data_IF_024406274516
#
_entry.id   IF_024406274516
#
_cell.length_a   1.000
_cell.length_b   1.000
_cell.length_c   1.000
_cell.angle_alpha   90.00
_cell.angle_beta   90.00
_cell.angle_gamma   90.00
#
_symmetry.space_group_name_H-M   'P 1'
#
loop_
_entity.id
_entity.type
_entity.pdbx_description
1 polymer ?
#
# COMPACT_ATOMS: atom_id res chain seq x y z
N UNK A 1 9.76 -52.43 33.86
CA UNK A 1 9.98 -52.28 32.70
C UNK A 1 9.48 -51.43 31.31
N UNK A 2 9.61 -50.52 30.86
CA UNK A 2 9.30 -49.84 30.09
C UNK A 2 9.83 -48.34 30.02
N UNK A 3 11.25 -47.99 29.40
CA UNK A 3 12.04 -46.97 29.12
C UNK A 3 11.11 -46.09 27.71
N UNK A 4 11.57 -44.46 27.90
CA UNK A 4 10.49 -44.57 27.04
C UNK A 4 11.50 -43.43 26.00
N UNK A 5 11.17 -43.75 24.86
CA UNK A 5 12.20 -43.75 23.69
C UNK A 5 12.32 -42.06 23.26
N UNK A 6 12.87 -41.59 23.78
CA UNK A 6 13.34 -40.07 23.30
C UNK A 6 13.83 -39.98 21.62
N UNK A 7 13.11 -39.41 20.97
CA UNK A 7 14.03 -39.47 19.51
C UNK A 7 14.37 -37.95 19.66
N UNK A 8 15.80 -38.55 19.27
CA UNK A 8 16.50 -37.74 18.71
C UNK A 8 16.22 -37.18 17.63
N UNK A 9 16.13 -35.81 17.43
CA UNK A 9 16.12 -35.02 15.85
C UNK A 9 17.91 -35.46 15.22
N UNK A 10 17.66 -35.65 13.92
CA UNK A 10 19.08 -36.07 13.01
C UNK A 10 19.70 -34.45 13.35
N UNK A 11 21.01 -34.90 13.63
CA UNK A 11 21.89 -33.74 13.58
C UNK A 11 22.77 -33.36 12.53
N UNK A 12 22.82 -32.29 11.79
CA UNK A 12 22.93 -31.96 10.59
C UNK A 12 24.20 -32.11 10.60
N UNK A 13 24.79 -32.65 9.20
CA UNK A 13 26.38 -33.07 9.00
C UNK A 13 26.93 -31.76 9.06
N UNK A 14 27.86 -31.81 9.73
CA UNK A 14 28.74 -30.21 9.85
C UNK A 14 29.81 -30.70 8.44
N UNK A 15 29.82 -29.59 7.62
CA UNK A 15 30.73 -29.98 6.33
C UNK A 15 32.19 -29.08 7.11
N UNK A 16 32.74 -30.64 5.95
CA UNK A 16 34.39 -29.91 6.71
C UNK A 16 35.08 -28.35 5.29
N UNK A 17 36.03 -27.64 6.27
CA UNK A 17 36.48 -26.49 5.73
C UNK A 17 36.91 -26.32 4.44
N UNK A 18 37.19 -27.82 3.78
CA UNK A 18 37.64 -27.34 2.20
C UNK A 18 36.43 -27.50 1.55
N UNK A 19 35.73 -28.25 2.07
CA UNK A 19 33.77 -28.10 1.14
C UNK A 19 33.38 -26.95 1.30
N UNK A 20 33.29 -26.10 2.64
CA UNK A 20 32.40 -24.91 2.67
C UNK A 20 33.95 -23.92 2.22
N UNK A 21 34.45 -23.96 1.70
CA UNK A 21 35.48 -23.51 0.47
C UNK A 21 35.08 -23.21 -0.51
N UNK A 22 35.20 -24.51 -1.03
CA UNK A 22 34.77 -24.61 -2.39
C UNK A 22 33.72 -24.12 -2.84
N UNK A 23 32.30 -24.05 -1.93
CA UNK A 23 31.13 -23.77 -2.00
C UNK A 23 31.27 -22.20 -1.88
N UNK A 24 31.97 -21.36 -1.41
CA UNK A 24 32.36 -20.12 -1.45
C UNK A 24 33.26 -19.96 -2.98
N UNK A 25 34.23 -20.24 -3.19
CA UNK A 25 34.76 -20.00 -4.25
C UNK A 25 33.94 -20.35 -5.49
N UNK A 26 32.81 -21.45 -5.50
CA UNK A 26 32.22 -21.34 -6.83
C UNK A 26 30.49 -20.37 -6.32
N UNK A 27 30.11 -20.10 -5.90
CA UNK A 27 29.39 -19.01 -5.51
C UNK A 27 30.07 -17.62 -5.51
N UNK A 28 31.40 -16.89 -5.97
CA UNK A 28 32.06 -16.10 -6.30
C UNK A 28 32.40 -15.53 -7.31
N UNK A 29 32.49 -16.91 -8.03
CA UNK A 29 32.95 -17.35 -9.56
C UNK A 29 31.42 -16.63 -10.29
N UNK A 30 30.54 -17.58 -10.10
CA UNK A 30 28.98 -17.19 -10.66
C UNK A 30 28.86 -15.31 -10.09
N UNK A 31 28.76 -14.92 -9.00
CA UNK A 31 28.59 -13.50 -8.80
C UNK A 31 29.69 -12.41 -9.79
N UNK A 32 30.54 -13.12 -9.93
CA UNK A 32 31.78 -11.82 -10.68
C UNK A 32 31.26 -11.84 -11.92
N UNK A 33 30.86 -13.38 -12.47
CA UNK A 33 30.56 -13.43 -14.05
C UNK A 33 29.25 -12.79 -14.16
N UNK A 34 28.24 -12.89 -13.42
CA UNK A 34 27.06 -11.88 -13.68
C UNK A 34 27.28 -10.58 -13.16
N UNK A 35 27.79 -10.29 -12.27
CA UNK A 35 27.97 -8.60 -12.10
C UNK A 35 29.01 -8.27 -13.58
N UNK A 36 29.97 -8.39 -14.04
CA UNK A 36 30.57 -8.03 -15.16
C UNK A 36 29.51 -8.15 -16.53
N UNK A 37 28.75 -8.85 -16.73
CA UNK A 37 27.42 -8.93 -17.22
C UNK A 37 26.16 -7.74 -17.26
N UNK A 38 26.13 -7.52 -15.91
CA UNK A 38 25.48 -6.49 -15.75
C UNK A 38 25.67 -5.40 -15.54
N UNK A 39 26.81 -4.96 -15.69
CA UNK A 39 27.76 -4.11 -15.42
C UNK A 39 28.01 -3.46 -17.21
N UNK A 40 28.58 -4.32 -18.14
CA UNK A 40 28.65 -3.94 -19.02
C UNK A 40 27.33 -3.69 -19.89
N UNK A 41 25.93 -4.39 -19.38
CA UNK A 41 24.73 -4.13 -20.56
C UNK A 41 24.11 -2.48 -20.07
N UNK A 42 24.43 -2.13 -18.39
CA UNK A 42 24.67 -0.92 -18.14
C UNK A 42 25.42 0.12 -19.46
N UNK A 43 26.63 -0.18 -18.93
CA UNK A 43 27.47 0.73 -19.37
C UNK A 43 27.15 1.15 -21.56
N UNK A 44 26.67 -0.17 -21.92
CA UNK A 44 26.26 0.22 -23.42
C UNK A 44 24.86 0.94 -23.62
N UNK A 45 23.88 0.66 -22.53
CA UNK A 45 22.80 1.32 -22.43
C UNK A 45 23.30 3.20 -22.59
N UNK A 46 23.48 3.48 -21.36
CA UNK A 46 24.11 4.91 -21.58
C UNK A 46 25.28 5.23 -22.90
N UNK A 47 25.55 4.58 -23.30
CA UNK A 47 26.70 5.06 -24.63
C UNK A 47 25.44 5.26 -25.52
N UNK A 48 24.48 4.55 -26.18
CA UNK A 48 23.71 4.42 -26.65
C UNK A 48 23.03 6.41 -27.04
N UNK A 49 22.93 6.73 -25.40
CA UNK A 49 22.07 8.07 -25.14
C UNK A 49 22.63 9.08 -26.15
N UNK A 50 23.66 9.31 -26.50
CA UNK A 50 24.60 10.46 -26.86
C UNK A 50 24.33 11.15 -28.10
N UNK A 51 23.77 10.11 -29.05
CA UNK A 51 23.86 9.64 -30.49
C UNK A 51 22.41 9.58 -31.60
N UNK A 52 21.28 10.67 -31.05
CA UNK A 52 20.29 11.15 -31.81
C UNK A 52 19.29 11.56 -31.43
N UNK A 53 19.39 13.17 -31.75
CA UNK A 53 17.83 13.42 -31.35
C UNK A 53 16.95 13.22 -32.91
N UNK A 54 15.61 13.36 -32.81
CA UNK A 54 15.04 12.66 -33.72
C UNK A 54 15.06 11.05 -34.29
N UNK A 55 13.58 10.69 -33.31
CA UNK A 55 12.60 10.19 -33.74
C UNK A 55 11.99 9.31 -32.36
N UNK A 56 11.09 9.84 -31.71
CA UNK A 56 9.91 9.38 -31.07
C UNK A 56 9.05 8.78 -32.05
N UNK A 57 9.17 7.51 -32.24
CA UNK A 57 7.26 7.01 -32.61
C UNK A 57 8.00 5.41 -33.09
N UNK A 58 7.47 4.19 -32.03
CA UNK A 58 7.48 2.85 -32.64
C UNK A 58 8.34 2.37 -32.59
N UNK A 59 9.16 1.82 -31.71
CA UNK A 59 9.31 -0.08 -31.81
C UNK A 59 9.87 -1.01 -30.52
N UNK A 60 8.31 -1.21 -30.38
CA UNK A 60 8.26 -2.56 -29.68
C UNK A 60 8.46 -3.66 -30.74
N UNK A 61 9.83 -4.26 -30.57
CA UNK A 61 9.63 -5.71 -30.99
C UNK A 61 11.43 -5.73 -30.93
N UNK A 62 11.47 -7.16 -30.46
CA UNK A 62 12.45 -8.20 -30.93
C UNK A 62 14.15 -7.49 -30.80
N UNK A 63 14.77 -8.12 -29.53
CA UNK A 63 15.87 -8.83 -29.93
C UNK A 63 17.34 -8.85 -28.43
N UNK A 64 16.83 -8.78 -27.39
CA UNK A 64 17.87 -8.73 -26.30
C UNK A 64 16.95 -9.07 -25.30
N UNK A 65 15.66 -9.62 -25.16
CA UNK A 65 14.49 -10.23 -23.86
C UNK A 65 15.47 -11.14 -22.68
N UNK A 66 16.15 -11.81 -23.74
CA UNK A 66 16.95 -12.34 -23.05
C UNK A 66 18.15 -12.55 -21.89
N UNK A 67 19.07 -10.96 -22.48
CA UNK A 67 19.72 -10.59 -21.56
C UNK A 67 19.32 -8.75 -20.59
N UNK A 68 17.95 -8.83 -20.50
CA UNK A 68 17.91 -8.15 -19.70
C UNK A 68 18.74 -8.27 -18.36
N UNK A 69 18.90 -6.92 -17.49
CA UNK A 69 19.98 -6.56 -16.28
C UNK A 69 19.40 -7.17 -15.50
N UNK A 70 17.74 -7.05 -15.15
CA UNK A 70 17.15 -7.69 -13.84
C UNK A 70 17.17 -9.30 -14.26
N UNK A 71 16.85 -9.74 -15.70
CA UNK A 71 17.20 -11.20 -15.48
C UNK A 71 17.95 -11.88 -15.22
N UNK A 72 18.97 -11.38 -15.84
CA UNK A 72 20.36 -11.89 -15.05
C UNK A 72 20.69 -11.54 -13.88
N UNK A 73 20.02 -10.79 -12.61
CA UNK A 73 20.31 -10.83 -11.35
C UNK A 73 18.89 -11.84 -11.14
N UNK A 74 17.90 -12.49 -11.53
CA UNK A 74 17.09 -12.82 -11.08
C UNK A 74 17.51 -14.07 -11.11
N UNK A 75 18.21 -14.57 -12.40
CA UNK A 75 19.00 -15.98 -12.29
C UNK A 75 20.08 -15.97 -11.03
N UNK A 76 20.83 -15.14 -11.21
CA UNK A 76 22.04 -15.14 -10.32
C UNK A 76 21.70 -15.43 -8.62
N UNK A 77 20.25 -14.74 -8.28
CA UNK A 77 19.54 -15.21 -7.45
C UNK A 77 19.28 -16.71 -7.27
N UNK A 78 18.67 -16.88 -8.19
CA UNK A 78 18.21 -18.90 -8.02
C UNK A 78 19.51 -19.10 -7.77
N UNK A 79 20.60 -19.38 -8.44
CA UNK A 79 21.39 -20.05 -8.33
C UNK A 79 22.63 -19.54 -7.17
N UNK A 80 22.37 -18.78 -6.40
CA UNK A 80 23.30 -18.42 -5.05
C UNK A 80 22.63 -18.84 -4.16
N UNK A 81 21.12 -18.75 -4.26
CA UNK A 81 19.94 -19.31 -3.54
C UNK A 81 20.37 -20.97 -2.68
N UNK A 82 20.96 -21.95 -3.78
CA UNK A 82 20.85 -23.16 -3.77
C UNK A 82 22.20 -23.39 -2.72
N UNK A 83 22.90 -22.37 -2.62
CA UNK A 83 23.95 -22.64 -1.13
C UNK A 83 23.35 -22.22 0.04
N UNK A 84 22.27 -21.96 -0.21
CA UNK A 84 21.57 -21.03 1.26
C UNK A 84 21.26 -22.90 1.95
N UNK A 85 20.78 -23.63 1.47
CA UNK A 85 20.83 -24.64 2.78
C UNK A 85 22.16 -25.44 3.07
N UNK A 86 22.85 -24.79 2.54
CA UNK A 86 24.56 -25.22 3.54
C UNK A 86 24.53 -24.27 5.22
N UNK A 87 23.20 -23.81 5.24
CA UNK A 87 23.31 -23.14 6.89
C UNK A 87 24.50 -21.71 6.61
N UNK A 88 25.55 -21.69 6.03
CA UNK A 88 26.88 -21.43 6.02
C UNK A 88 26.90 -20.26 6.09
N UNK A 89 27.08 -19.25 7.47
CA UNK A 89 26.67 -17.48 7.42
C UNK A 89 27.77 -16.99 6.92
N UNK A 90 29.29 -17.47 6.30
CA UNK A 90 30.12 -17.21 5.25
C UNK A 90 29.46 -16.59 4.42
N UNK A 91 28.54 -17.26 3.78
CA UNK A 91 28.13 -17.70 2.22
C UNK A 91 27.07 -16.39 2.27
N UNK A 92 26.47 -16.16 3.20
CA UNK A 92 25.58 -14.80 3.40
C UNK A 92 26.00 -13.41 3.26
N UNK A 93 27.06 -13.50 4.47
CA UNK A 93 27.69 -12.39 4.61
C UNK A 93 28.57 -12.03 3.44
N UNK A 94 29.02 -13.36 2.78
CA UNK A 94 30.10 -12.78 0.98
C UNK A 94 28.73 -12.12 0.28
N UNK A 95 27.17 -12.81 -0.06
CA UNK A 95 26.40 -12.42 -0.90
C UNK A 95 25.87 -10.94 -0.02
N UNK A 96 25.72 -10.57 0.90
CA UNK A 96 25.59 -9.58 1.23
C UNK A 96 26.42 -8.58 0.79
N UNK A 97 27.39 -8.64 1.28
CA UNK A 97 28.95 -8.21 0.58
C UNK A 97 28.52 -7.57 -0.72
N UNK A 98 28.29 -8.80 -1.99
CA UNK A 98 28.41 -8.08 -3.11
C UNK A 98 27.27 -7.88 -3.38
N UNK A 99 26.40 -8.03 -2.93
CA UNK A 99 24.95 -7.52 -3.03
C UNK A 99 24.93 -5.27 -2.96
N UNK A 100 25.43 -5.34 -1.70
CA UNK A 100 25.99 -3.84 -1.38
C UNK A 100 26.52 -3.29 -2.15
N UNK A 101 27.83 -4.23 -2.91
CA UNK A 101 28.64 -3.80 -4.02
C UNK A 101 27.83 -3.29 -5.89
N UNK A 102 27.04 -4.52 -5.67
CA UNK A 102 26.43 -4.52 -6.81
C UNK A 102 25.32 -3.30 -7.19
N UNK A 103 24.21 -3.25 -5.49
CA UNK A 103 24.10 -1.68 -5.59
C UNK A 103 24.32 -0.54 -5.53
N UNK A 104 25.92 -0.38 -5.24
CA UNK A 104 26.66 1.24 -5.54
C UNK A 104 27.00 1.11 -7.13
N UNK A 105 27.26 -0.08 -7.39
CA UNK A 105 27.95 0.23 -8.33
C UNK A 105 26.38 0.69 -9.80
N UNK A 106 26.01 -0.17 -9.34
CA UNK A 106 24.24 0.50 -10.62
C UNK A 106 23.88 1.68 -10.37
N UNK A 107 23.91 1.98 -8.94
CA UNK A 107 23.45 3.27 -8.65
C UNK A 107 24.05 4.54 -9.62
N UNK A 108 25.41 4.25 -9.28
CA UNK A 108 26.48 5.29 -9.31
C UNK A 108 26.68 5.14 -11.23
N UNK A 109 26.40 3.96 -12.19
CA UNK A 109 26.24 4.16 -13.18
C UNK A 109 24.76 4.32 -14.05
N UNK A 110 23.86 4.28 -13.14
CA UNK A 110 22.55 5.06 -13.75
C UNK A 110 22.54 6.44 -13.19
N UNK A 111 22.79 7.14 -12.12
CA UNK A 111 22.53 8.45 -11.53
C UNK A 111 23.84 9.07 -12.02
N UNK A 112 24.60 8.60 -12.07
CA UNK A 112 26.10 9.61 -12.01
C UNK A 112 26.64 10.32 -10.32
N UNK A 113 26.01 9.56 -9.37
CA UNK A 113 26.31 10.24 -8.06
C UNK A 113 26.70 9.31 -7.11
N UNK A 114 27.77 10.07 -6.23
CA UNK A 114 28.20 9.31 -5.08
C UNK A 114 27.02 9.14 -4.28
N UNK A 115 26.69 7.94 -3.70
CA UNK A 115 26.01 8.06 -2.37
C UNK A 115 26.81 6.93 -1.52
N UNK A 116 25.92 7.12 -0.44
CA UNK A 116 26.74 6.11 0.70
C UNK A 116 26.90 4.52 0.42
N UNK A 117 27.51 4.21 1.22
CA UNK A 117 27.94 3.11 0.41
C UNK A 117 26.67 1.98 1.27
N UNK A 118 25.83 2.06 1.60
CA UNK A 118 24.48 1.18 2.48
C UNK A 118 23.65 2.01 2.14
N UNK A 119 23.17 3.28 1.04
CA UNK A 119 22.44 4.03 1.15
C UNK A 119 21.56 4.49 2.39
N UNK A 120 21.81 4.71 3.75
CA UNK A 120 21.50 5.05 4.79
C UNK A 120 21.58 6.28 4.97
N UNK A 121 21.95 6.72 4.79
CA UNK A 121 21.82 8.57 4.48
C UNK A 121 21.39 9.56 3.34
N UNK A 122 21.31 8.73 1.91
CA UNK A 122 20.72 9.05 0.87
C UNK A 122 19.29 8.79 1.40
N UNK A 123 18.37 9.55 1.34
CA UNK A 123 16.97 9.94 1.47
C UNK A 123 15.87 8.95 1.20
N UNK A 124 16.53 8.83 -0.62
CA UNK A 124 16.04 7.81 -2.06
C UNK A 124 16.52 7.30 -2.64
N UNK A 125 16.59 6.09 -2.82
CA UNK A 125 17.34 6.26 -4.47
C UNK A 125 16.54 7.16 -5.70
N UNK A 126 17.50 7.98 -5.98
CA UNK A 126 16.62 9.24 -6.62
C UNK A 126 17.03 7.34 -8.51
N UNK A 127 15.79 7.90 -9.21
CA UNK A 127 15.99 7.01 -10.55
C UNK A 127 15.43 7.47 -11.16
N UNK A 128 15.49 9.03 -11.43
CA UNK A 128 15.13 10.21 -12.33
C UNK A 128 15.25 9.58 -13.29
N UNK A 129 16.70 9.12 -14.16
CA UNK A 129 16.91 9.12 -15.22
C UNK A 129 17.28 7.28 -15.80
N UNK A 130 16.53 6.26 -15.03
CA UNK A 130 16.58 5.24 -14.41
C UNK A 130 15.39 4.73 -15.64
N UNK A 131 15.38 4.08 -16.67
CA UNK A 131 14.40 2.90 -17.27
C UNK A 131 13.89 2.24 -16.12
N UNK A 132 13.23 1.48 -17.46
CA UNK A 132 12.11 0.71 -16.57
C UNK A 132 12.76 -0.62 -16.06
N UNK A 133 13.74 -1.32 -17.09
CA UNK A 133 14.56 -2.12 -16.27
C UNK A 133 15.45 -2.39 -15.43
N UNK A 134 16.05 -1.11 -15.39
CA UNK A 134 16.72 -0.80 -13.97
C UNK A 134 16.44 -0.32 -13.07
N UNK A 135 14.97 0.20 -12.90
CA UNK A 135 14.32 0.12 -11.85
C UNK A 135 13.54 -1.17 -10.89
N UNK A 136 13.54 -2.43 -12.18
CA UNK A 136 13.49 -3.37 -11.81
C UNK A 136 14.57 -4.13 -11.27
N UNK A 137 15.64 -4.07 -11.50
CA UNK A 137 16.96 -4.50 -10.69
C UNK A 137 17.33 -3.81 -9.89
N UNK A 138 16.79 -2.77 -9.21
CA UNK A 138 17.37 -1.98 -8.15
C UNK A 138 16.74 -2.47 -7.19
N UNK A 139 15.38 -2.56 -7.50
CA UNK A 139 14.03 -3.14 -6.88
C UNK A 139 14.54 -4.28 -6.39
N UNK A 140 14.95 -5.35 -7.46
CA UNK A 140 15.38 -7.09 -7.03
C UNK A 140 16.53 -6.53 -5.61
N UNK A 141 17.45 -5.90 -5.98
CA UNK A 141 18.77 -5.96 -5.41
C UNK A 141 18.11 -5.72 -4.22
N UNK A 142 17.48 -4.48 -3.43
CA UNK A 142 17.13 -3.72 -2.32
C UNK A 142 16.13 -5.01 -1.89
N UNK A 143 15.01 -6.01 -2.28
CA UNK A 143 14.59 -7.01 -1.96
C UNK A 143 16.10 -8.39 -1.44
N UNK A 144 16.82 -8.34 -2.01
CA UNK A 144 17.58 -9.26 -1.92
C UNK A 144 18.59 -8.90 -0.53
N UNK A 145 18.62 -7.56 -0.67
CA UNK A 145 19.41 -6.93 0.62
C UNK A 145 18.46 -7.16 1.91
N UNK A 146 17.24 -6.84 1.97
CA UNK A 146 16.36 -7.18 2.82
C UNK A 146 16.28 -8.62 3.54
N UNK A 147 16.41 -9.39 2.53
CA UNK A 147 16.24 -11.13 2.53
C UNK A 147 17.36 -11.54 3.47
N UNK A 148 18.78 -11.23 2.99
CA UNK A 148 20.27 -11.27 3.16
C UNK A 148 19.85 -10.79 4.78
N UNK A 149 19.87 -9.60 5.04
CA UNK A 149 19.49 -8.81 6.18
C UNK A 149 18.86 -10.19 7.53
N UNK A 150 17.38 -10.09 6.80
CA UNK A 150 16.70 -10.95 7.77
C UNK A 150 17.58 -12.35 8.16
N UNK A 151 18.12 -12.72 7.45
CA UNK A 151 19.05 -13.88 7.35
C UNK A 151 19.92 -13.57 8.68
N UNK A 152 20.71 -12.53 8.56
CA UNK A 152 21.41 -12.48 9.30
C UNK A 152 21.13 -11.63 11.06
N UNK A 153 19.81 -11.88 10.54
CA UNK A 153 18.84 -11.54 12.22
C UNK A 153 18.86 -10.15 12.17
N UNK A 154 19.27 -8.93 11.44
CA UNK A 154 19.15 -7.70 11.52
C UNK A 154 17.97 -6.92 10.78
N UNK A 155 16.98 -7.49 10.98
CA UNK A 155 15.81 -6.64 11.13
C UNK A 155 15.60 -5.42 11.00
N UNK A 156 16.08 -3.97 11.81
CA UNK A 156 16.46 -3.15 11.60
C UNK A 156 16.55 -2.61 10.10
N UNK A 157 17.81 -3.28 9.51
CA UNK A 157 18.21 -3.05 8.01
C UNK A 157 17.56 -3.99 6.91
N UNK A 158 16.77 -5.13 7.44
CA UNK A 158 15.79 -5.59 6.65
C UNK A 158 14.75 -5.16 6.50
N UNK A 159 14.15 -3.80 7.37
CA UNK A 159 13.05 -3.06 7.36
C UNK A 159 13.66 -2.26 6.24
N UNK A 160 14.19 -1.34 6.93
CA UNK A 160 15.41 -0.57 5.39
C UNK A 160 15.00 -0.40 4.11
N UNK A 161 16.01 -1.87 3.41
CA UNK A 161 15.68 -2.33 2.60
C UNK A 161 14.40 -2.47 1.40
N UNK A 162 13.68 -3.15 2.50
CA UNK A 162 12.15 -3.64 1.93
C UNK A 162 11.10 -2.22 1.85
N UNK A 163 11.76 -1.03 3.08
CA UNK A 163 10.66 0.20 2.42
C UNK A 163 11.58 0.82 1.35
N UNK A 164 12.63 1.23 1.26
CA UNK A 164 13.34 1.35 -0.03
C UNK A 164 12.83 0.94 -1.48
N UNK A 165 12.23 -0.59 -1.36
CA UNK A 165 12.30 -1.30 -2.60
C UNK A 165 10.45 -1.29 -2.65
N UNK A 166 9.81 -1.19 -1.63
CA UNK A 166 8.32 -0.70 -1.72
C UNK A 166 8.26 0.55 -2.07
N UNK A 167 9.00 2.18 -1.82
CA UNK A 167 8.96 3.33 -2.47
C UNK A 167 9.77 3.19 -3.52
N UNK A 168 10.54 2.58 -3.71
CA UNK A 168 10.92 2.35 -5.61
C UNK A 168 10.09 1.96 -6.37
N UNK A 169 8.72 0.58 -6.02
CA UNK A 169 8.41 0.18 -6.97
C UNK A 169 6.94 -0.39 -6.11
N UNK A 170 5.97 0.55 -6.05
CA UNK A 170 4.77 0.38 -4.36
C UNK A 170 4.08 -0.18 -5.51
N UNK A 171 3.90 -0.78 -6.94
CA UNK A 171 2.85 -1.57 -7.38
C UNK A 171 3.41 -2.91 -7.36
N UNK A 172 4.34 -3.53 -6.84
CA UNK A 172 4.93 -4.59 -6.21
C UNK A 172 4.70 -5.71 -5.18
N UNK A 173 4.07 -6.27 -4.94
CA UNK A 173 3.55 -6.93 -3.90
C UNK A 173 5.08 -7.59 -3.10
N UNK A 174 5.81 -7.86 -3.75
CA UNK A 174 6.86 -8.71 -2.78
C UNK A 174 7.50 -8.04 -1.36
N UNK A 175 7.60 -6.69 -1.73
CA UNK A 175 8.26 -5.55 -1.03
C UNK A 175 7.38 -6.05 0.53
N UNK A 176 6.03 -5.47 0.22
CA UNK A 176 4.89 -5.51 0.90
C UNK A 176 5.04 -6.97 2.13
N UNK A 177 4.82 -8.17 1.34
CA UNK A 177 4.98 -9.46 2.05
C UNK A 177 6.30 -9.60 2.83
N UNK A 178 7.45 -9.09 2.45
CA UNK A 178 8.82 -9.33 3.20
C UNK A 178 8.23 -7.96 4.80
N UNK A 179 7.74 -7.07 4.54
CA UNK A 179 7.06 -5.82 5.53
C UNK A 179 6.03 -6.41 6.79
N UNK A 180 5.53 -7.46 6.03
CA UNK A 180 4.29 -7.79 6.74
C UNK A 180 5.01 -9.02 8.20
N UNK A 181 5.88 -9.84 7.13
CA UNK A 181 6.89 -10.51 8.09
C UNK A 181 7.32 -9.95 9.38
N UNK A 182 8.05 -8.62 8.56
CA UNK A 182 8.30 -7.88 9.90
C UNK A 182 7.07 -7.42 10.89
N UNK A 183 6.51 -6.92 10.74
CA UNK A 183 5.62 -6.42 11.19
C UNK A 183 4.79 -7.24 12.35
N UNK A 184 5.20 -8.37 12.69
CA UNK A 184 4.43 -9.50 13.55
C UNK A 184 4.05 -8.84 14.93
N UNK A 185 4.49 -7.54 15.52
CA UNK A 185 3.75 -7.21 16.59
C UNK A 185 3.11 -6.14 16.66
N UNK A 186 2.50 -6.16 15.43
CA UNK A 186 1.95 -4.98 14.76
C UNK A 186 0.73 -5.61 13.88
N UNK A 187 -0.45 -6.32 14.51
CA UNK A 187 -0.92 -7.26 13.88
C UNK A 187 -2.00 -5.82 12.63
N UNK A 188 -2.29 -5.10 12.89
CA UNK A 188 -3.35 -4.23 12.14
C UNK A 188 -2.30 -4.06 11.02
N UNK A 189 -0.58 -3.22 10.88
CA UNK A 189 0.11 -2.92 9.99
C UNK A 189 0.70 -4.66 9.53
N UNK A 190 0.91 -5.47 9.99
CA UNK A 190 1.20 -7.09 9.38
C UNK A 190 0.09 -6.92 8.42
N UNK A 191 -1.17 -7.27 9.06
CA UNK A 191 -2.45 -7.80 7.89
C UNK A 191 -2.36 -6.32 6.47
N UNK A 192 -2.57 -5.46 6.94
CA UNK A 192 -2.29 -4.77 6.20
C UNK A 192 -1.49 -4.71 4.73
N UNK A 193 -0.03 -5.09 5.52
CA UNK A 193 0.62 -5.25 4.42
C UNK A 193 0.30 -6.47 3.50
N UNK A 194 0.37 -7.65 4.13
CA UNK A 194 -0.23 -9.05 3.58
C UNK A 194 -1.42 -8.19 2.72
N UNK A 195 -2.10 -7.68 2.95
CA UNK A 195 -3.24 -7.00 1.75
C UNK A 195 -3.01 -6.46 0.62
N UNK A 196 -1.78 -5.30 0.52
CA UNK A 196 -1.47 -4.69 -0.54
C UNK A 196 -0.44 -5.31 -1.04
N UNK A 197 0.57 -6.66 -0.55
CA UNK A 197 1.07 -7.53 -1.37
C UNK A 197 0.41 -8.49 -2.14
N UNK A 198 -1.11 -8.81 -1.79
CA UNK A 198 -1.93 -9.98 -2.89
C UNK A 198 -2.84 -8.78 -3.51
N UNK A 199 -2.92 -7.29 -3.27
CA UNK A 199 -3.76 -6.32 -4.60
C UNK A 199 -3.00 -5.51 -4.82
N UNK A 200 -1.78 -5.73 -5.10
CA UNK A 200 -0.66 -4.78 -5.93
C UNK A 200 -1.29 -4.85 -6.99
N UNK A 201 -1.01 -3.70 -8.24
CA UNK A 201 -1.33 -3.39 -9.18
C UNK A 201 -0.53 -4.19 -10.30
N UNK A 202 0.69 -4.47 -10.46
CA UNK A 202 1.52 -5.03 -11.27
C UNK A 202 1.89 -5.95 -11.15
N UNK A 203 2.73 -6.56 -9.94
CA UNK A 203 2.52 -8.00 -9.50
C UNK A 203 2.37 -8.21 -8.34
N UNK A 204 1.19 -8.94 -8.14
CA UNK A 204 0.69 -9.38 -6.86
C UNK A 204 1.82 -10.56 -6.49
N UNK A 205 1.81 -10.53 -4.93
CA UNK A 205 2.62 -11.50 -4.39
C UNK A 205 1.53 -12.62 -3.79
N UNK A 206 1.25 -13.95 -5.03
CA UNK A 206 0.31 -14.48 -4.37
C UNK A 206 0.51 -15.38 -3.30
N UNK A 207 1.10 -15.55 -2.77
CA UNK A 207 1.88 -16.14 -1.74
C UNK A 207 1.39 -15.62 -0.30
N UNK A 208 1.41 -14.11 -0.10
CA UNK A 208 0.77 -13.67 0.99
C UNK A 208 -0.94 -13.54 1.39
N UNK A 209 -1.68 -14.55 0.83
CA UNK A 209 -3.12 -15.23 0.80
C UNK A 209 -3.24 -16.12 1.64
N UNK A 210 -2.03 -16.91 1.91
CA UNK A 210 -1.98 -17.88 2.62
C UNK A 210 -1.54 -17.47 4.08
N UNK A 211 -0.40 -16.67 4.03
CA UNK A 211 0.19 -15.59 4.69
C UNK A 211 -1.10 -15.21 6.03
N UNK A 212 -1.78 -14.30 5.32
CA UNK A 212 -2.82 -13.26 5.51
C UNK A 212 -3.81 -13.93 6.57
N UNK A 213 -4.09 -15.52 6.05
CA UNK A 213 -5.21 -16.23 5.88
C UNK A 213 -4.88 -16.50 7.55
N UNK A 214 -3.34 -17.18 7.71
CA UNK A 214 -2.75 -17.42 9.08
C UNK A 214 -2.77 -16.29 10.17
N UNK A 215 -2.49 -14.74 9.14
CA UNK A 215 -2.22 -14.20 9.74
C UNK A 215 -4.08 -13.11 11.15
N UNK A 216 -4.67 -13.22 10.30
CA UNK A 216 -6.39 -12.98 10.39
C UNK A 216 -6.62 -13.93 11.36
N UNK A 217 -6.12 -15.18 11.35
CA UNK A 217 -6.65 -16.26 12.56
C UNK A 217 -5.84 -16.20 13.99
N UNK A 218 -4.87 -15.59 13.52
CA UNK A 218 -4.05 -15.41 14.72
C UNK A 218 -4.12 -13.93 15.31
N UNK A 219 -4.75 -12.88 14.48
CA UNK A 219 -5.23 -11.56 15.63
C UNK A 219 -6.24 -11.58 15.61
N UNK A 220 -7.57 -11.87 15.11
CA UNK A 220 -8.66 -11.71 15.04
C UNK A 220 -8.69 -11.99 16.89
N UNK A 221 -7.82 -13.10 17.39
CA UNK A 221 -8.33 -13.49 19.05
C UNK A 221 -7.99 -12.55 19.48
N UNK A 222 -6.47 -11.23 19.32
CA UNK A 222 -6.23 -10.38 20.29
C UNK A 222 -6.79 -9.33 19.78
N UNK A 223 -7.20 -9.09 18.52
CA UNK A 223 -7.62 -7.81 17.84
C UNK A 223 -9.38 -7.49 17.67
N UNK A 224 -9.91 -7.28 18.52
CA UNK A 224 -11.40 -7.16 18.08
C UNK A 224 -12.05 -6.81 16.63
N UNK A 225 -11.00 -5.51 16.30
CA UNK A 225 -11.54 -4.90 15.02
C UNK A 225 -11.10 -5.78 13.86
N UNK A 226 -10.18 -6.30 13.75
CA UNK A 226 -9.81 -7.34 12.82
C UNK A 226 -11.07 -8.65 12.63
N UNK A 227 -10.63 -9.04 13.98
CA UNK A 227 -12.45 -10.04 13.71
C UNK A 227 -13.43 -9.51 13.38
N UNK A 228 -13.86 -8.58 13.63
CA UNK A 228 -15.37 -8.43 13.30
C UNK A 228 -15.41 -7.89 11.81
N UNK A 229 -14.56 -7.40 11.22
CA UNK A 229 -14.20 -7.08 9.71
C UNK A 229 -14.31 -8.71 9.11
N UNK A 230 -13.40 -9.45 9.60
CA UNK A 230 -13.27 -10.69 8.97
C UNK A 230 -14.59 -11.58 9.01
N UNK A 231 -15.12 -11.45 10.23
CA UNK A 231 -16.63 -12.71 10.43
C UNK A 231 -17.41 -12.29 10.20
N UNK A 232 -17.71 -10.94 9.70
CA UNK A 232 -19.28 -9.53 9.56
C UNK A 232 -20.28 -9.55 10.60
N UNK A 233 -19.56 -9.72 12.35
CA UNK A 233 -19.96 -9.79 13.10
C UNK A 233 -20.34 -8.13 13.36
N UNK A 234 -21.80 -8.12 14.36
CA UNK A 234 -22.18 -6.94 14.57
C UNK A 234 -21.93 -6.12 15.63
N UNK A 235 -20.08 -6.66 16.49
CA UNK A 235 -19.65 -6.29 17.56
C UNK A 235 -19.24 -4.60 17.06
N UNK A 236 -19.79 -3.60 17.67
CA UNK A 236 -19.48 -2.19 17.56
C UNK A 236 -17.95 -2.40 18.17
N UNK A 237 -17.08 -1.72 17.45
CA UNK A 237 -15.52 -1.49 18.20
C UNK A 237 -15.57 -0.16 17.90
N UNK A 238 -14.45 0.00 19.16
CA UNK A 238 -14.08 1.62 19.18
C UNK A 238 -13.02 2.09 18.18
N UNK A 239 -13.46 2.86 17.36
CA UNK A 239 -12.35 3.83 16.39
C UNK A 239 -11.32 4.10 16.94
N UNK A 240 -11.36 4.73 18.33
CA UNK A 240 -10.19 5.65 18.60
C UNK A 240 -9.60 4.94 19.20
N UNK A 241 -9.79 3.60 19.82
CA UNK A 241 -8.36 3.33 19.50
C UNK A 241 -7.43 2.54 19.22
N UNK A 242 -7.61 3.05 17.43
CA UNK A 242 -6.81 2.42 16.66
C UNK A 242 -6.16 3.22 16.07
N UNK A 243 -4.73 3.19 16.12
CA UNK A 243 -3.66 3.93 15.62
C UNK A 243 -3.33 4.54 14.46
N UNK A 244 -3.83 3.31 13.53
CA UNK A 244 -4.09 3.81 11.99
C UNK A 244 -5.29 3.65 11.35
N UNK A 245 -6.34 4.34 10.86
CA UNK A 245 -7.44 3.80 10.51
C UNK A 245 -7.51 3.52 8.74
N UNK A 246 -6.20 4.23 8.00
CA UNK A 246 -6.24 4.32 6.71
C UNK A 246 -5.47 2.48 6.73
N UNK A 247 -5.05 2.01 7.68
CA UNK A 247 -4.63 0.47 7.46
C UNK A 247 -6.01 -0.02 7.46
N UNK A 248 -6.88 0.23 8.58
CA UNK A 248 -8.33 -0.77 8.29
C UNK A 248 -9.19 -0.29 7.47
N UNK A 249 -9.47 0.95 6.77
CA UNK A 249 -9.81 1.27 5.31
C UNK A 249 -9.31 -0.07 4.43
N UNK A 250 -7.91 -0.06 4.22
CA UNK A 250 -7.65 -1.15 3.32
C UNK A 250 -7.74 -2.56 3.14
N UNK A 251 -8.17 -3.11 4.93
CA UNK A 251 -8.36 -4.18 4.95
C UNK A 251 -9.81 -4.27 5.08
N UNK A 252 -10.29 -3.93 5.35
CA UNK A 252 -12.04 -3.35 5.28
C UNK A 252 -12.21 -3.46 3.65
N UNK A 253 -11.54 -3.09 2.74
CA UNK A 253 -11.63 -2.82 1.34
C UNK A 253 -11.00 -4.38 1.08
N UNK A 254 -10.15 -5.00 1.34
CA UNK A 254 -10.48 -6.12 0.69
C UNK A 254 -11.04 -7.53 1.85
N UNK A 255 -11.65 -6.95 2.62
CA UNK A 255 -12.37 -8.04 3.52
C UNK A 255 -14.16 -8.32 2.83
N UNK A 256 -14.05 -7.19 1.85
CA UNK A 256 -15.21 -6.58 1.11
C UNK A 256 -16.01 -6.08 2.20
N UNK A 257 -16.19 -5.44 3.64
CA UNK A 257 -16.47 -5.67 4.79
C UNK A 257 -15.93 -3.30 5.37
N UNK A 258 -16.38 -2.76 3.94
CA UNK A 258 -16.53 -1.52 4.09
C UNK A 258 -17.32 -1.19 4.56
N UNK A 259 -18.81 -1.26 4.48
CA UNK A 259 -19.92 -0.88 5.55
C UNK A 259 -19.99 -0.64 6.91
N UNK A 260 -19.00 -1.72 7.57
CA UNK A 260 -18.76 -1.89 9.07
C UNK A 260 -18.10 -0.55 9.25
N UNK A 261 -17.14 -0.47 8.65
CA UNK A 261 -16.18 1.37 9.54
C UNK A 261 -16.87 1.98 8.58
N UNK A 262 -17.67 2.44 7.54
CA UNK A 262 -17.73 3.60 6.62
C UNK A 262 -19.31 4.55 7.86
N UNK A 263 -19.76 3.88 8.67
CA UNK A 263 -20.69 4.83 9.31
C UNK A 263 -19.61 5.27 10.14
N UNK A 264 -19.11 5.06 11.10
CA UNK A 264 -18.28 5.11 12.82
C UNK A 264 -17.23 6.15 11.77
N UNK A 265 -16.80 5.71 10.72
CA UNK A 265 -15.65 6.72 10.04
C UNK A 265 -16.29 8.23 9.70
N UNK A 266 -17.67 8.53 9.30
CA UNK A 266 -18.28 9.37 8.75
C UNK A 266 -18.70 10.15 9.97
N UNK A 267 -19.24 9.61 11.06
CA UNK A 267 -19.80 10.02 12.49
C UNK A 267 -18.72 10.68 13.37
N UNK A 268 -17.42 10.17 12.98
CA UNK A 268 -16.17 10.92 13.28
C UNK A 268 -15.80 12.13 12.77
N UNK A 269 -15.56 11.60 11.26
CA UNK A 269 -15.45 12.74 10.55
C UNK A 269 -16.20 14.05 10.68
N UNK A 270 -17.80 14.10 10.94
CA UNK A 270 -18.63 14.77 10.94
C UNK A 270 -18.37 15.50 12.33
N UNK A 271 -18.37 14.73 13.76
CA UNK A 271 -17.42 15.10 14.78
C UNK A 271 -16.31 16.41 14.90
N UNK A 272 -15.17 15.96 13.94
CA UNK A 272 -14.10 16.60 13.95
C UNK A 272 -14.17 17.75 12.72
N UNK A 273 -15.16 18.38 11.79
CA UNK A 273 -15.27 19.14 10.78
C UNK A 273 -16.04 20.29 12.01
N UNK A 274 -17.00 19.76 12.75
CA UNK A 274 -17.75 20.50 13.54
C UNK A 274 -16.58 20.95 14.38
N UNK A 275 -15.62 20.77 15.40
CA UNK A 275 -14.72 20.58 15.93
C UNK A 275 -14.30 22.24 15.29
N UNK A 276 -13.38 22.12 14.18
CA UNK A 276 -13.38 22.90 13.14
C UNK A 276 -13.85 24.32 12.86
N UNK A 277 -15.11 24.18 12.44
CA UNK A 277 -16.55 25.49 12.19
C UNK A 277 -16.68 26.30 13.34
N UNK A 278 -16.46 25.68 14.62
CA UNK A 278 -17.06 26.37 16.28
C UNK A 278 -16.17 27.38 16.57
N UNK A 279 -14.96 27.28 15.89
CA UNK A 279 -14.15 29.08 15.91
C UNK A 279 -15.25 30.18 15.34
N UNK A 280 -16.20 30.36 15.85
CA UNK A 280 -16.90 31.24 15.87
C UNK A 280 -16.86 31.37 17.31
N UNK A 281 -17.13 33.21 17.74
CA UNK A 281 -17.23 33.41 19.54
C UNK A 281 -18.45 33.13 19.41
N UNK A 282 -18.61 31.73 21.00
CA UNK A 282 -20.19 31.49 21.50
C UNK A 282 -20.62 32.74 21.92
N UNK A 283 -21.74 33.51 20.87
CA UNK A 283 -22.24 34.46 21.25
C UNK A 283 -23.52 33.62 22.46
N UNK A 284 -23.57 33.85 23.50
CA UNK A 284 -24.36 33.48 25.14
C UNK A 284 -24.44 32.28 25.34
N UNK A 285 -24.35 32.29 26.90
CA UNK A 285 -24.47 30.75 27.51
C UNK A 285 -26.28 30.67 28.08
N UNK A 286 -27.23 29.51 27.53
CA UNK A 286 -28.33 29.05 27.93
C UNK A 286 -28.48 27.64 27.42
N UNK A 287 -27.88 26.96 28.89
CA UNK A 287 -29.11 26.16 29.50
C UNK A 287 -29.37 25.00 29.00
N UNK A 288 -28.33 23.71 30.09
CA UNK A 288 -29.52 22.61 30.51
C UNK A 288 -29.32 21.61 29.33
N UNK A 289 -29.03 20.97 28.33
CA UNK A 289 -28.86 19.77 27.82
C UNK A 289 -27.96 18.72 27.74
N UNK A 290 -28.06 17.75 28.24
CA UNK A 290 -26.61 16.32 28.43
C UNK A 290 -25.62 16.53 27.59
N UNK A 291 -24.42 16.97 28.03
CA UNK A 291 -23.03 17.10 27.65
C UNK A 291 -22.59 15.59 27.32
N UNK A 292 -23.08 14.87 25.91
CA UNK A 292 -22.22 14.20 25.52
C UNK A 292 -20.78 14.35 25.62
N UNK A 293 -20.30 13.90 26.89
CA UNK A 293 -18.95 13.93 26.96
C UNK A 293 -18.06 13.25 25.56
N UNK A 294 -17.31 14.07 24.71
CA UNK A 294 -17.10 13.54 23.28
C UNK A 294 -15.71 13.17 24.05
N UNK A 295 -15.08 12.48 24.08
CA UNK A 295 -13.19 11.92 24.53
C UNK A 295 -12.55 12.30 23.32
N UNK A 296 -11.96 13.06 23.59
CA UNK A 296 -10.68 14.20 22.44
C UNK A 296 -9.50 13.13 22.48
N UNK A 297 -10.13 13.09 20.60
CA UNK A 297 -9.18 12.61 19.53
C UNK A 297 -7.85 13.77 19.54
N UNK A 298 -6.82 13.49 19.81
CA UNK A 298 -6.12 14.62 20.13
C UNK A 298 -5.92 15.18 18.33
N UNK A 299 -5.15 16.16 18.04
CA UNK A 299 -4.78 17.15 17.05
C UNK A 299 -3.95 16.26 15.87
N UNK A 300 -3.73 14.99 16.16
CA UNK A 300 -2.58 14.00 15.40
C UNK A 300 -3.85 13.35 14.34
N UNK A 301 -4.78 12.75 15.37
CA UNK A 301 -5.90 12.02 13.96
C UNK A 301 -6.53 12.62 12.88
N UNK A 302 -6.68 13.49 12.41
CA UNK A 302 -6.60 14.11 10.91
C UNK A 302 -6.05 13.51 9.94
N UNK A 303 -4.83 13.17 10.49
CA UNK A 303 -3.85 12.64 9.14
C UNK A 303 -4.01 11.55 8.49
N UNK A 304 -5.24 10.51 9.87
CA UNK A 304 -5.31 9.37 9.34
C UNK A 304 -7.20 9.54 9.04
N UNK A 305 -7.84 10.18 9.77
CA UNK A 305 -9.29 10.16 9.32
C UNK A 305 -9.36 10.43 8.20
N UNK A 306 -9.20 11.66 7.71
CA UNK A 306 -9.79 11.77 6.20
C UNK A 306 -9.44 11.37 4.92
N UNK A 307 -7.88 10.58 5.06
CA UNK A 307 -7.59 9.76 4.05
C UNK A 307 -8.36 8.77 3.71
N UNK A 308 -8.59 7.88 5.43
CA UNK A 308 -9.61 6.52 5.51
C UNK A 308 -10.90 6.89 4.69
N UNK A 309 -11.71 8.30 5.16
CA UNK A 309 -13.01 8.20 4.33
C UNK A 309 -12.72 8.38 2.79
N UNK A 310 -11.76 9.21 2.68
CA UNK A 310 -11.46 9.46 1.20
C UNK A 310 -11.61 7.80 0.19
N UNK A 311 -10.24 7.33 0.64
CA UNK A 311 -10.18 5.96 0.55
C UNK A 311 -11.26 5.13 0.69
N UNK A 312 -12.05 5.06 0.99
CA UNK A 312 -13.28 4.33 1.31
C UNK A 312 -14.29 4.64 0.02
N UNK A 313 -14.75 6.23 0.17
CA UNK A 313 -15.89 6.55 -1.14
C UNK A 313 -15.16 6.49 -2.47
N UNK A 314 -13.75 6.32 -2.62
CA UNK A 314 -13.07 5.91 -3.85
C UNK A 314 -13.41 4.59 -3.79
N UNK A 315 -12.63 3.82 -3.46
CA UNK A 315 -13.25 2.22 -3.55
C UNK A 315 -15.00 2.29 -4.16
N UNK A 316 -16.05 2.34 -3.12
CA UNK A 316 -17.08 2.84 -3.09
C UNK A 316 -17.59 3.25 -4.62
N UNK A 317 -17.14 4.36 -5.32
CA UNK A 317 -17.66 5.07 -6.42
C UNK A 317 -17.39 3.86 -7.50
N UNK A 318 -15.96 3.50 -7.47
CA UNK A 318 -15.42 2.63 -8.26
C UNK A 318 -15.91 1.44 -8.41
N UNK A 319 -16.82 0.93 -7.25
CA UNK A 319 -17.15 -0.15 -7.28
C UNK A 319 -18.82 0.09 -8.19
N UNK A 320 -19.50 0.89 -7.43
CA UNK A 320 -20.49 1.61 -8.25
C UNK A 320 -20.50 1.93 -9.85
N UNK A 321 -19.01 2.09 -10.33
CA UNK A 321 -19.01 2.28 -12.31
C UNK A 321 -18.80 0.50 -12.41
N UNK A 322 -18.17 -0.06 -11.55
CA UNK A 322 -18.33 -1.39 -12.36
C UNK A 322 -19.17 -2.44 -12.56
N UNK A 323 -20.95 -1.67 -11.99
CA UNK A 323 -21.91 -2.45 -11.46
C UNK A 323 -22.01 -3.04 -10.79
N UNK A 324 -21.20 -2.96 -9.55
CA UNK A 324 -21.41 -3.98 -8.09
C UNK A 324 -22.41 -3.46 -7.43
N UNK A 325 -23.16 -4.14 -6.96
CA UNK A 325 -24.68 -4.01 -6.17
C UNK A 325 -24.47 -3.94 -4.61
N UNK A 326 -23.29 -4.41 -4.55
CA UNK A 326 -23.44 -5.15 -2.95
C UNK A 326 -23.52 -4.01 -1.91
N UNK A 327 -23.08 -2.51 -2.20
CA UNK A 327 -23.05 -1.59 -1.13
C UNK A 327 -24.57 -0.90 -1.27
N UNK A 328 -25.41 -1.26 -0.49
CA UNK A 328 -26.59 -0.60 0.10
C UNK A 328 -25.99 0.55 0.98
N UNK A 329 -26.27 1.59 -0.01
CA UNK A 329 -25.59 3.33 0.34
C UNK A 329 -26.94 3.69 1.33
N UNK A 330 -28.41 2.90 1.02
CA UNK A 330 -29.36 3.83 1.44
C UNK A 330 -29.41 4.47 3.27
N UNK A 331 -28.77 3.32 3.98
CA UNK A 331 -28.88 3.32 5.60
C UNK A 331 -27.86 4.70 5.95
N UNK A 332 -27.28 4.42 4.82
CA UNK A 332 -25.98 6.71 5.38
C UNK A 332 -26.43 7.50 4.67
N UNK A 333 -27.54 7.69 4.01
CA UNK A 333 -27.65 8.82 2.84
C UNK A 333 -28.13 10.18 4.02
N UNK A 334 -28.75 9.82 5.29
CA UNK A 334 -29.30 10.76 6.05
C UNK A 334 -27.59 11.52 6.85
N UNK A 335 -26.71 10.71 7.20
CA UNK A 335 -25.86 10.92 7.59
C UNK A 335 -24.73 11.14 6.74
N UNK A 336 -24.53 11.18 5.33
CA UNK A 336 -23.93 11.82 4.27
C UNK A 336 -24.29 12.97 3.69
N UNK A 337 -25.46 13.09 3.93
CA UNK A 337 -26.44 14.50 3.74
C UNK A 337 -25.84 15.31 4.59
N UNK A 338 -25.71 15.10 5.74
CA UNK A 338 -25.09 15.97 6.93
C UNK A 338 -23.73 16.24 6.99
N UNK A 339 -22.54 14.93 6.81
CA UNK A 339 -21.47 15.24 6.02
C UNK A 339 -21.65 16.34 4.92
N UNK A 340 -22.07 15.98 4.27
CA UNK A 340 -22.13 16.99 2.82
C UNK A 340 -22.46 18.39 3.51
N UNK A 341 -23.28 18.83 4.34
CA UNK A 341 -23.55 20.33 4.85
C UNK A 341 -22.34 20.96 6.06
N UNK A 342 -21.99 20.04 6.40
CA UNK A 342 -20.40 20.56 7.45
C UNK A 342 -19.15 20.28 6.24
N UNK A 343 -19.36 19.44 5.53
CA UNK A 343 -17.93 19.62 4.28
C UNK A 343 -17.64 20.95 3.87
N UNK A 344 -19.51 21.79 3.46
CA UNK A 344 -19.71 22.98 2.58
C UNK A 344 -19.56 23.90 3.64
N UNK A 345 -20.00 24.08 4.80
CA UNK A 345 -19.67 25.00 5.70
C UNK A 345 -18.63 25.09 5.78
N UNK A 346 -17.89 24.25 6.15
CA UNK A 346 -16.21 24.09 6.64
C UNK A 346 -15.48 24.53 5.35
N UNK A 347 -15.22 24.39 3.95
CA UNK A 347 -15.07 25.03 2.99
C UNK A 347 -15.55 26.32 2.62
N UNK A 348 -16.44 26.91 3.06
CA UNK A 348 -17.37 28.10 2.41
C UNK A 348 -16.22 29.33 3.34
N UNK A 349 -16.17 28.85 4.74
CA UNK A 349 -15.18 29.37 6.03
C UNK A 349 -13.83 29.41 5.29
N UNK A 350 -13.23 28.62 4.14
CA UNK A 350 -11.77 28.59 4.21
C UNK A 350 -11.76 28.71 2.30
N UNK A 351 -12.52 29.41 1.46
CA UNK A 351 -13.03 30.03 0.57
C UNK A 351 -11.55 30.75 -0.54
N UNK A 352 -10.90 31.26 0.32
CA UNK A 352 -9.59 31.80 0.55
C UNK A 352 -8.38 30.55 0.14
N UNK A 353 -8.23 29.77 0.72
CA UNK A 353 -7.08 28.51 0.49
C UNK A 353 -7.65 27.49 -0.54
N UNK A 354 -9.07 27.27 -0.55
CA UNK A 354 -9.29 26.63 -1.60
C UNK A 354 -8.68 27.30 -2.79
N UNK A 355 -9.11 28.22 -3.20
CA UNK A 355 -8.47 29.28 -4.69
C UNK A 355 -7.11 28.82 -4.43
N UNK A 356 -6.19 28.96 -3.46
CA UNK A 356 -4.56 28.98 -3.44
C UNK A 356 -4.21 27.36 -3.69
N UNK A 357 -5.12 26.65 -3.55
CA UNK A 357 -5.00 25.29 -3.64
C UNK A 357 -5.18 24.28 -5.30
N UNK A 358 -5.29 25.08 -6.29
CA UNK A 358 -6.09 24.81 -7.72
C UNK A 358 -5.75 23.69 -8.18
N UNK A 359 -4.91 22.94 -7.49
CA UNK A 359 -4.58 21.25 -8.08
C UNK A 359 -5.07 20.65 -7.37
N UNK A 360 -6.66 20.09 -7.53
CA UNK A 360 -7.39 18.91 -7.04
C UNK A 360 -6.66 17.52 -7.58
N UNK A 361 -6.25 17.56 -8.66
CA UNK A 361 -5.30 16.51 -9.41
C UNK A 361 -3.91 15.82 -8.59
N UNK A 362 -3.52 16.77 -7.93
CA UNK A 362 -2.24 16.37 -6.77
C UNK A 362 -2.43 15.31 -6.34
N UNK A 363 -1.52 14.38 -6.54
CA UNK A 363 -1.31 13.27 -5.30
C UNK A 363 -0.51 13.56 -4.08
N UNK A 364 -1.72 13.10 -2.80
CA UNK A 364 -1.32 13.69 -1.71
C UNK A 364 -0.72 12.51 -0.86
N UNK A 365 -0.16 12.85 0.37
CA UNK A 365 0.24 11.77 1.45
C UNK A 365 0.32 10.46 1.41
N UNK A 366 -1.25 10.14 1.57
CA UNK A 366 -2.21 8.97 1.34
C UNK A 366 -2.18 8.54 -0.10
N UNK A 367 -2.33 8.91 -0.74
CA UNK A 367 -1.90 8.39 -2.49
C UNK A 367 -0.74 8.21 -2.86
N UNK A 368 0.20 8.33 -2.26
CA UNK A 368 1.35 7.52 -2.44
C UNK A 368 1.93 6.37 -1.49
N UNK A 369 1.01 6.46 -0.02
CA UNK A 369 0.97 5.47 0.56
C UNK A 369 0.10 4.00 -0.31
N UNK A 370 -0.79 4.51 -0.75
CA UNK A 370 -2.03 3.59 -1.64
C UNK A 370 -1.54 3.17 -3.03
N UNK A 371 -0.19 3.81 -3.72
CA UNK A 371 -0.03 3.80 -4.77
C UNK A 371 0.34 2.33 -5.15
N UNK A 372 -0.30 1.57 -5.90
CA UNK A 372 -0.30 0.34 -6.86
C UNK A 372 -0.93 -0.17 -5.83
N UNK A 373 -2.11 0.01 -4.66
CA UNK A 373 -3.02 -0.60 -4.82
C UNK A 373 -4.52 -0.95 -5.78
N UNK A 374 -4.72 -2.19 -6.16
CA UNK A 374 -5.34 -2.66 -7.11
C UNK A 374 -6.93 -1.89 -7.22
N UNK A 375 -7.46 -2.16 -6.27
CA UNK A 375 -8.36 -1.98 -6.18
C UNK A 375 -8.59 0.28 -5.87
N UNK A 376 -7.50 0.67 -6.26
CA UNK A 376 -7.59 2.15 -6.27
C UNK A 376 -6.95 2.70 -7.61
N UNK A 377 -6.31 1.71 -8.38
CA UNK A 377 -5.57 1.96 -9.68
C UNK A 377 -6.16 3.01 -10.50
N UNK A 378 -7.49 3.12 -11.19
CA UNK A 378 -8.02 3.78 -12.10
C UNK A 378 -8.23 5.30 -11.24
N UNK A 379 -8.05 5.11 -9.54
CA UNK A 379 -8.40 6.82 -9.18
C UNK A 379 -6.85 7.47 -9.21
N UNK A 380 -5.81 6.90 -8.83
CA UNK A 380 -4.49 6.92 -8.81
C UNK A 380 -3.86 7.22 -9.90
N UNK A 381 -4.66 6.89 -11.13
CA UNK A 381 -4.05 6.94 -12.53
C UNK A 381 -4.92 8.30 -13.29
N UNK A 382 -5.27 8.96 -12.17
CA UNK A 382 -6.09 10.27 -12.19
C UNK A 382 -5.59 11.50 -11.64
N UNK A 383 -4.62 10.40 -10.91
CA UNK A 383 -3.94 11.65 -9.97
C UNK A 383 -2.05 12.26 -10.77
N UNK A 384 -1.71 13.45 -10.41
CA UNK A 384 -0.06 13.63 -10.44
C UNK A 384 0.60 13.67 -9.48
N UNK A 385 1.34 12.53 -9.26
CA UNK A 385 2.17 12.16 -8.83
C UNK A 385 3.52 13.08 -8.92
N UNK A 386 4.24 13.60 -8.02
CA UNK A 386 5.43 14.69 -7.79
C UNK A 386 6.45 13.54 -7.72
N UNK A 387 7.30 13.83 -7.98
CA UNK A 387 8.72 13.36 -7.27
C UNK A 387 9.27 13.42 -5.72
N UNK A 388 8.41 14.55 -5.82
CA UNK A 388 8.99 15.36 -3.94
C UNK A 388 7.68 15.48 -3.11
N UNK A 389 7.44 15.02 -2.55
CA UNK A 389 6.01 14.97 -1.79
C UNK A 389 5.74 16.03 -0.47
N UNK A 390 5.95 16.65 -0.72
CA UNK A 390 6.12 18.22 -0.13
C UNK A 390 4.86 18.10 1.03
N UNK A 391 5.01 18.05 2.43
CA UNK A 391 3.69 18.47 2.85
C UNK A 391 2.98 19.57 2.53
N UNK A 392 2.05 20.13 1.08
CA UNK A 392 1.20 21.17 1.37
C UNK A 392 0.79 21.38 2.68
N UNK A 393 1.23 22.80 2.99
CA UNK A 393 0.29 23.49 4.27
C UNK A 393 -0.95 23.27 3.95
N UNK A 394 -2.27 23.05 5.01
CA UNK A 394 -3.38 23.09 4.94
C UNK A 394 -4.16 21.50 3.76
N UNK A 395 -3.57 20.38 4.16
CA UNK A 395 -3.63 19.36 3.10
C UNK A 395 -4.82 19.10 3.66
N UNK A 396 -5.45 19.21 4.61
CA UNK A 396 -6.70 18.87 5.00
C UNK A 396 -8.35 19.65 4.10
N UNK A 397 -7.99 20.57 3.46
CA UNK A 397 -8.53 21.60 2.98
C UNK A 397 -8.77 20.89 1.72
N UNK A 398 -7.79 20.59 0.88
CA UNK A 398 -8.01 19.53 -0.36
C UNK A 398 -8.49 18.55 -0.21
N UNK A 399 -8.50 17.87 0.71
CA UNK A 399 -8.94 16.46 1.31
C UNK A 399 -10.47 16.69 1.61
N UNK A 400 -10.96 17.59 2.03
CA UNK A 400 -12.38 17.64 2.47
C UNK A 400 -13.21 18.09 1.42
N UNK A 401 -12.38 19.09 0.28
CA UNK A 401 -12.67 19.49 -1.01
C UNK A 401 -12.87 18.33 -1.78
N UNK A 402 -12.03 17.25 -2.05
CA UNK A 402 -12.31 15.98 -2.62
C UNK A 402 -12.89 15.15 -1.93
N UNK A 403 -13.02 14.96 -0.53
CA UNK A 403 -14.74 14.25 0.31
C UNK A 403 -16.14 14.77 -0.21
N UNK A 404 -16.23 16.31 0.10
CA UNK A 404 -17.20 17.02 -0.73
C UNK A 404 -17.57 16.37 -2.26
N UNK A 405 -16.89 16.40 -3.18
CA UNK A 405 -17.37 16.08 -4.46
C UNK A 405 -17.59 14.75 -4.64
N UNK A 406 -16.81 13.83 -3.81
CA UNK A 406 -17.07 12.34 -4.03
C UNK A 406 -18.58 12.26 -2.84
N UNK A 407 -19.23 12.69 -2.23
CA UNK A 407 -20.30 12.67 -1.59
C UNK A 407 -21.34 13.40 -2.45
N UNK A 408 -21.33 14.27 -3.27
CA UNK A 408 -22.03 14.72 -4.39
C UNK A 408 -22.49 13.52 -5.15
N UNK A 409 -21.42 12.89 -5.68
CA UNK A 409 -21.37 11.81 -6.55
C UNK A 409 -22.19 10.62 -5.83
N UNK A 410 -21.74 10.24 -5.24
CA UNK A 410 -22.32 9.13 -4.10
C UNK A 410 -24.11 9.83 -3.50
N UNK A 411 -23.96 11.20 -3.26
CA UNK A 411 -25.64 11.00 -3.03
C UNK A 411 -26.26 10.97 -4.67
N UNK A 412 -26.04 11.51 -5.54
CA UNK A 412 -26.20 11.24 -6.81
C UNK A 412 -26.76 10.20 -7.31
N UNK A 413 -25.76 8.88 -7.00
CA UNK A 413 -26.06 7.54 -7.57
C UNK A 413 -27.27 6.91 -6.50
N UNK A 414 -26.98 7.36 -4.87
CA UNK A 414 -28.43 7.23 -4.14
C UNK A 414 -29.68 7.46 -4.52
N UNK A 415 -29.54 8.90 -5.14
CA UNK A 415 -31.37 9.31 -5.61
C UNK A 415 -31.53 8.63 -6.63
N UNK A 416 -30.74 8.22 -7.82
CA UNK A 416 -31.13 7.59 -9.29
C UNK A 416 -31.67 6.00 -8.73
N UNK A 417 -30.80 5.60 -8.10
CA UNK A 417 -31.46 3.67 -7.19
C UNK A 417 -32.60 4.05 -6.52
N UNK A 418 -32.99 5.08 -5.94
CA UNK A 418 -34.20 5.35 -5.29
C UNK A 418 -35.36 5.34 -6.49
N UNK A 419 -35.06 6.35 -7.41
CA UNK A 419 -35.78 6.48 -8.88
C UNK A 419 -36.35 5.23 -9.55
N UNK A 420 -35.29 4.70 -9.44
CA UNK A 420 -35.79 3.10 -10.73
C UNK A 420 -36.21 2.17 -9.72
N UNK A 421 -35.88 2.16 -8.57
CA UNK A 421 -36.90 0.95 -7.38
C UNK A 421 -38.44 1.37 -7.20
N UNK A 422 -38.58 2.90 -7.02
CA UNK A 422 -39.84 3.48 -7.34
C UNK A 422 -40.28 3.04 -8.66
N UNK A 423 -39.72 3.18 -9.53
CA UNK A 423 -40.24 2.80 -11.13
C UNK A 423 -40.42 1.55 -11.32
N UNK A 424 -39.73 0.48 -10.80
CA UNK A 424 -39.75 -1.04 -10.93
C UNK A 424 -41.16 -1.24 -9.67
N UNK A 425 -41.20 -0.89 -8.51
CA UNK A 425 -42.51 -0.72 -8.02
C UNK A 425 -44.00 -0.46 -8.95
N UNK A 426 -43.95 0.82 -9.01
CA UNK A 426 -44.97 1.10 -9.76
C UNK A 426 -45.30 -0.03 -11.21
N UNK A 427 -44.35 -0.03 -11.57
CA UNK A 427 -44.43 -1.20 -13.11
C UNK A 427 -44.94 -2.62 -12.39
N UNK A 428 -44.83 -3.02 -11.09
CA UNK A 428 -45.24 -4.77 -10.87
C UNK A 428 -46.22 -4.19 -10.10
N UNK A 429 -46.70 -3.13 -9.44
CA UNK A 429 -48.43 -2.67 -9.36
C UNK A 429 -48.66 -2.76 -10.65
N UNK A 430 -48.56 -1.74 -11.53
CA UNK A 430 -49.60 -2.14 -12.65
C UNK A 430 -49.67 -3.21 -13.50
N UNK A 431 -48.33 -4.15 -13.62
CA UNK A 431 -48.80 -5.55 -14.21
C UNK A 431 -49.56 -6.36 -13.03
N UNK A 432 -49.63 -6.29 -11.90
CA UNK A 432 -50.68 -6.97 -10.87
C UNK A 432 -52.06 -6.44 -11.22
N UNK A 433 -52.15 -5.41 -10.90
CA UNK A 433 -53.45 -4.66 -11.58
C UNK A 433 -54.30 -5.27 -12.90
N UNK A 434 -53.24 -5.70 -13.89
CA UNK A 434 -53.60 -6.28 -15.28
C UNK A 434 -53.69 -7.41 -14.86
N UNK A 435 -53.23 -8.41 -14.92
CA UNK A 435 -53.48 -9.72 -14.09
C UNK A 435 -54.53 -10.30 -13.15
N UNK A 436 -54.44 -9.48 -12.13
CA UNK A 436 -55.71 -9.62 -10.97
C UNK A 436 -57.38 -8.79 -11.96
N UNK A 437 -57.07 -8.54 -12.73
CA UNK A 437 -59.05 -8.44 -13.89
C UNK A 437 -58.87 -9.31 -15.22
N UNK A 438 -58.13 -10.06 -14.90
CA UNK A 438 -58.21 -11.40 -16.30
C UNK A 438 -59.12 -12.63 -15.25
#
# INVERSE_FOLDING_TARGET
MSQSAVRRLPTKMSFGEKERNTILTNCSVICNNTYRLIVANLKRNNSSDVGNGNNELDNASNDNAANSVHKLEAKLWCEVMKFKDTNDLNVISFLHGFYVTLLQTVNLLINSRKCDPYFILSSSLSTRTANKCEHILLYNILIRLGDLNRYLRNQSMAKLYYSQARDLNPQRGHAYNQLALIAINDGIKSIYYYVRAFLASEEPFTMAENNLKSAVTRFSITIPAIKALFDRSQDSFDLTSINNLLYIAVIAIYAENVKFILKPLILETLNWLRLQTIKSPPSSPSSSGKEIRFTFLNSTDSKCLLPSLLTLMDYLLTQQQQGSNDVNLNDCESIVSELKCETDLFLSQNADLIALQADRSKALKHDYILLGFSPLKQVHEQLKFDENPQETKNQHVILISRISEKIDKLLAIIKEKKQETKSKKSRNIALQSILSNK
#
